data_IF_553203767031
#
_entry.id   IF_553203767031
#
_cell.length_a   1.000
_cell.length_b   1.000
_cell.length_c   1.000
_cell.angle_alpha   90.00
_cell.angle_beta   90.00
_cell.angle_gamma   90.00
#
_symmetry.space_group_name_H-M   'P 1'
#
loop_
_entity.id
_entity.type
_entity.pdbx_description
1 polymer ?
#
# COMPACT_ATOMS: atom_id res chain seq x y z
N UNK A 1 55.35 5.09 2.86
CA UNK A 1 55.13 4.88 1.18
C UNK A 1 54.50 5.93 0.98
N UNK A 2 54.26 6.32 -0.25
CA UNK A 2 53.92 7.27 -1.26
C UNK A 2 52.23 6.98 -1.14
N UNK A 3 51.62 7.92 -0.89
CA UNK A 3 50.22 7.98 -0.66
C UNK A 3 49.69 8.18 -2.01
N UNK A 4 48.99 7.29 -3.13
CA UNK A 4 48.46 7.64 -4.41
C UNK A 4 47.39 8.54 -4.45
N UNK A 5 47.71 10.15 -4.91
CA UNK A 5 46.86 10.72 -5.17
C UNK A 5 45.67 10.81 -6.25
N UNK A 6 45.41 9.23 -6.73
CA UNK A 6 45.12 8.78 -7.96
C UNK A 6 43.76 8.21 -8.16
N UNK A 7 43.33 8.08 -7.08
CA UNK A 7 41.95 7.21 -7.34
C UNK A 7 40.54 7.70 -6.02
N UNK A 8 40.51 9.38 -6.66
CA UNK A 8 39.34 9.69 -6.34
C UNK A 8 38.43 10.12 -8.16
N UNK A 9 38.05 8.92 -7.53
CA UNK A 9 36.68 7.85 -8.30
C UNK A 9 35.72 8.88 -9.00
N UNK A 10 35.69 8.68 -10.22
CA UNK A 10 34.22 9.09 -11.00
C UNK A 10 33.15 9.59 -10.32
N UNK A 11 32.63 10.57 -9.84
CA UNK A 11 31.03 10.57 -9.50
C UNK A 11 30.09 10.35 -10.52
N UNK A 12 29.66 8.94 -9.94
CA UNK A 12 28.52 8.59 -10.29
C UNK A 12 27.27 9.26 -10.21
N UNK A 13 26.32 10.30 -10.66
CA UNK A 13 25.72 11.15 -10.51
C UNK A 13 24.57 10.11 -11.14
N UNK A 14 23.80 9.36 -10.46
CA UNK A 14 22.66 8.44 -10.78
C UNK A 14 21.70 9.57 -10.81
N UNK A 15 20.98 9.58 -11.63
CA UNK A 15 19.58 10.46 -11.50
C UNK A 15 18.29 10.22 -10.81
N UNK A 16 18.38 9.94 -9.57
CA UNK A 16 17.58 9.71 -8.75
C UNK A 16 17.32 11.40 -8.13
N UNK A 17 16.51 12.04 -8.09
CA UNK A 17 16.02 13.15 -7.65
C UNK A 17 16.11 12.96 -5.97
N UNK A 18 17.23 13.04 -5.54
CA UNK A 18 16.73 13.09 -3.92
C UNK A 18 16.43 14.99 -3.34
N UNK A 19 15.66 14.85 -2.40
CA UNK A 19 15.62 16.21 -1.41
C UNK A 19 16.51 16.45 -0.96
N UNK A 20 17.35 15.87 -0.68
CA UNK A 20 19.06 16.66 0.21
C UNK A 20 20.37 15.93 -0.56
N UNK A 21 21.24 16.77 -0.80
CA UNK A 21 22.29 16.05 -1.41
C UNK A 21 23.65 16.12 -0.25
N UNK A 22 23.52 14.78 0.08
CA UNK A 22 25.14 14.48 0.72
C UNK A 22 26.35 15.28 0.40
N UNK A 23 26.82 15.86 1.34
CA UNK A 23 27.86 16.83 1.06
C UNK A 23 29.08 15.65 1.31
N UNK A 24 30.23 16.39 0.34
CA UNK A 24 31.15 15.66 0.31
C UNK A 24 32.08 15.31 1.54
N UNK A 25 32.11 16.43 2.00
CA UNK A 25 32.43 16.53 3.95
C UNK A 25 32.04 15.29 4.93
N UNK A 26 30.40 15.34 4.83
CA UNK A 26 29.68 14.11 5.70
C UNK A 26 29.91 12.85 4.88
N UNK A 27 30.05 12.87 3.33
CA UNK A 27 30.47 11.40 3.04
C UNK A 27 31.29 10.39 3.65
N UNK A 28 33.01 12.01 3.56
CA UNK A 28 34.25 11.47 3.95
C UNK A 28 34.32 11.00 5.25
N UNK A 29 33.74 11.60 6.39
CA UNK A 29 33.49 11.43 8.05
C UNK A 29 33.12 10.23 7.99
N UNK A 30 31.64 9.95 6.97
CA UNK A 30 30.53 8.83 7.47
C UNK A 30 31.66 7.69 6.85
N UNK A 31 32.10 7.43 5.83
CA UNK A 31 33.23 6.59 5.06
C UNK A 31 34.04 6.28 6.37
N UNK A 32 35.20 6.96 6.43
CA UNK A 32 36.35 6.95 6.99
C UNK A 32 35.45 6.22 8.84
N UNK A 33 34.71 6.30 9.29
CA UNK A 33 33.62 5.67 10.21
C UNK A 33 33.25 4.45 10.20
N UNK A 34 32.90 4.20 9.33
CA UNK A 34 32.62 2.40 8.84
C UNK A 34 34.03 2.01 8.04
N UNK A 35 34.81 2.66 7.49
CA UNK A 35 36.02 1.57 8.02
C UNK A 35 36.32 1.39 8.78
N UNK A 36 36.56 2.49 10.01
CA UNK A 36 37.38 1.68 11.17
C UNK A 36 36.44 0.82 11.81
N UNK A 37 34.89 1.04 12.22
CA UNK A 37 33.96 -0.05 13.14
C UNK A 37 33.29 -0.74 12.52
N UNK A 38 33.13 -1.20 11.11
CA UNK A 38 32.14 -1.95 10.44
C UNK A 38 33.30 -2.84 9.73
N UNK A 39 33.42 -4.01 9.62
CA UNK A 39 34.00 -5.33 8.60
C UNK A 39 33.20 -5.40 7.70
N UNK A 40 31.63 -5.13 7.85
CA UNK A 40 31.02 -5.50 6.43
C UNK A 40 31.22 -4.97 5.92
N UNK A 41 31.09 -3.57 5.61
CA UNK A 41 31.20 -2.24 4.76
C UNK A 41 32.53 -2.37 4.45
N UNK A 42 33.94 -2.58 5.01
CA UNK A 42 35.08 -2.77 4.30
C UNK A 42 35.36 -3.45 3.11
N UNK A 43 34.56 -4.49 3.42
CA UNK A 43 34.73 -5.87 2.43
C UNK A 43 33.73 -5.71 1.18
N UNK A 44 32.97 -4.75 0.90
CA UNK A 44 32.23 -4.02 0.14
C UNK A 44 33.20 -3.46 -1.23
N UNK A 45 32.70 -3.30 -2.19
CA UNK A 45 34.17 -2.56 -3.38
C UNK A 45 33.41 -1.20 -3.40
N UNK A 46 34.10 -0.21 -4.08
CA UNK A 46 33.87 0.79 -4.09
C UNK A 46 32.24 1.41 -4.72
N UNK A 47 31.55 0.89 -5.15
CA UNK A 47 30.12 0.78 -6.05
C UNK A 47 29.11 0.52 -4.53
N UNK A 48 29.04 -1.26 -4.00
CA UNK A 48 28.86 -1.52 -2.89
C UNK A 48 28.67 0.10 -1.50
N UNK A 49 30.28 0.45 -1.59
CA UNK A 49 30.23 1.64 -0.41
C UNK A 49 29.43 2.62 -0.61
N UNK A 50 29.70 3.16 -2.38
CA UNK A 50 28.56 4.50 -2.27
C UNK A 50 27.16 3.88 -2.03
N UNK A 51 26.54 2.38 -2.34
CA UNK A 51 25.05 2.12 -2.40
C UNK A 51 24.55 2.06 -0.88
N UNK A 52 25.74 1.81 0.34
CA UNK A 52 25.61 1.59 1.55
C UNK A 52 25.77 2.77 1.98
N UNK A 53 26.34 3.83 2.01
CA UNK A 53 26.26 5.11 2.62
C UNK A 53 25.21 5.93 1.98
N UNK A 54 24.85 5.42 0.37
CA UNK A 54 23.45 6.12 0.45
C UNK A 54 22.03 5.45 0.89
N UNK A 55 21.99 4.49 1.06
CA UNK A 55 20.92 3.99 2.06
C UNK A 55 21.16 4.56 3.41
N UNK A 56 21.93 3.77 3.93
CA UNK A 56 22.40 4.28 5.18
C UNK A 56 22.08 6.18 5.82
N UNK A 57 22.07 7.32 4.80
CA UNK A 57 21.89 8.48 4.82
C UNK A 57 20.54 8.76 4.41
N UNK A 58 19.67 7.92 4.43
CA UNK A 58 17.97 8.00 4.22
C UNK A 58 17.52 7.16 5.03
N UNK A 59 17.86 6.19 5.21
CA UNK A 59 17.64 5.45 7.10
C UNK A 59 17.81 6.44 7.89
N UNK A 60 19.48 7.34 7.90
CA UNK A 60 19.10 8.65 9.55
C UNK A 60 18.10 9.33 9.32
N UNK A 61 18.06 9.90 8.15
CA UNK A 61 16.90 10.77 8.01
C UNK A 61 15.42 10.46 8.37
N UNK A 62 15.20 9.08 8.53
CA UNK A 62 13.74 8.58 8.47
C UNK A 62 14.31 8.37 10.03
N UNK A 63 14.79 8.39 10.60
CA UNK A 63 15.17 7.90 12.54
C UNK A 63 15.01 9.26 13.01
N UNK A 64 14.28 8.28 14.17
CA UNK A 64 15.15 9.28 15.66
C UNK A 64 15.68 8.52 16.76
N UNK A 65 16.40 9.22 17.11
CA UNK A 65 17.54 8.80 17.94
C UNK A 65 17.68 9.33 19.47
N UNK A 66 17.28 8.85 20.47
CA UNK A 66 16.78 9.48 21.95
C UNK A 66 17.87 8.59 22.78
N UNK A 67 18.87 9.63 23.58
CA UNK A 67 19.37 9.49 24.59
C UNK A 67 18.36 8.97 25.53
N UNK A 68 18.99 7.99 26.51
CA UNK A 68 18.63 7.78 28.16
C UNK A 68 18.90 7.39 28.80
N UNK A 69 18.63 8.13 30.34
CA UNK A 69 19.89 8.25 31.42
C UNK A 69 21.25 8.97 31.41
N UNK A 70 20.83 10.21 30.87
CA UNK A 70 21.29 11.60 30.44
C UNK A 70 22.55 11.18 29.24
N UNK A 71 22.68 10.08 28.46
CA UNK A 71 23.18 9.65 27.49
C UNK A 71 22.90 11.08 26.20
N UNK A 72 23.80 11.74 26.14
CA UNK A 72 23.78 12.44 24.92
C UNK A 72 24.16 11.69 23.05
N UNK A 73 22.99 11.65 22.40
CA UNK A 73 23.21 10.95 21.03
C UNK A 73 24.22 11.22 20.35
N UNK A 74 25.51 11.01 19.92
CA UNK A 74 26.13 11.31 19.35
C UNK A 74 26.19 11.16 17.36
N UNK A 75 26.88 11.98 16.66
CA UNK A 75 26.79 11.36 15.46
C UNK A 75 27.38 9.84 14.78
N UNK A 76 28.25 9.71 15.65
CA UNK A 76 28.67 7.81 15.28
C UNK A 76 27.63 7.04 15.84
N UNK A 77 26.86 7.36 17.00
CA UNK A 77 25.61 6.69 17.36
C UNK A 77 24.50 6.09 16.27
N UNK A 78 24.17 7.98 15.55
CA UNK A 78 23.42 7.82 14.34
C UNK A 78 23.45 7.23 13.49
N UNK A 79 25.08 7.29 12.77
CA UNK A 79 25.42 6.42 11.86
C UNK A 79 25.38 5.02 11.74
N UNK A 80 26.15 4.42 13.18
CA UNK A 80 26.19 3.07 13.51
C UNK A 80 25.17 2.50 13.48
N UNK A 81 24.30 2.75 13.81
CA UNK A 81 22.63 1.99 13.77
C UNK A 81 22.54 2.23 12.79
N UNK A 82 22.09 3.58 11.93
CA UNK A 82 21.65 3.16 10.40
C UNK A 82 22.81 2.56 9.61
N UNK A 83 23.90 2.13 10.00
CA UNK A 83 24.06 1.23 9.21
C UNK A 83 24.29 -0.07 9.58
N UNK A 84 23.73 -0.37 10.56
CA UNK A 84 23.24 -1.81 11.01
C UNK A 84 22.00 -2.11 10.38
N UNK A 85 20.67 -1.19 10.69
CA UNK A 85 19.77 -1.59 9.64
C UNK A 85 20.25 -1.44 7.78
N UNK A 86 21.05 -0.66 7.55
CA UNK A 86 21.66 -0.78 5.74
C UNK A 86 22.14 -2.12 5.95
N UNK A 87 22.99 -2.79 6.52
CA UNK A 87 23.30 -4.43 6.52
C UNK A 87 22.32 -5.36 6.49
N UNK A 88 21.69 -5.34 7.77
CA UNK A 88 20.80 -6.21 7.74
C UNK A 88 19.81 -6.39 6.12
N UNK A 89 19.32 -5.11 5.66
CA UNK A 89 18.37 -4.74 4.75
C UNK A 89 19.05 -4.89 3.32
N UNK A 90 20.79 -4.84 3.21
CA UNK A 90 21.16 -4.60 2.03
C UNK A 90 21.28 -5.17 0.78
N UNK A 91 20.79 -6.47 1.36
CA UNK A 91 19.83 -7.03 -0.05
C UNK A 91 18.68 -6.75 -0.59
N UNK A 92 18.13 -6.40 0.01
CA UNK A 92 16.80 -6.15 -0.09
C UNK A 92 16.53 -4.86 -1.08
N UNK A 93 15.11 -5.03 -1.66
CA UNK A 93 14.57 -3.86 -2.13
C UNK A 93 14.83 -2.41 -1.41
N UNK A 94 13.71 -2.73 -0.74
CA UNK A 94 12.78 -2.22 0.84
C UNK A 94 13.66 -2.33 1.86
N UNK A 95 14.77 -1.59 1.98
CA UNK A 95 15.78 -1.30 3.61
C UNK A 95 15.50 0.00 4.24
N UNK A 96 14.65 0.13 4.32
CA UNK A 96 14.49 1.44 5.24
C UNK A 96 13.58 1.38 6.56
N UNK A 97 13.04 0.15 6.93
CA UNK A 97 12.38 -0.41 7.50
C UNK A 97 11.75 0.40 8.76
N UNK A 98 10.09 1.45 7.51
CA UNK A 98 9.58 2.74 8.11
C UNK A 98 8.49 2.62 9.22
N UNK A 99 8.67 1.42 9.47
CA UNK A 99 7.92 1.05 10.79
C UNK A 99 8.12 1.60 12.30
N UNK A 100 9.48 1.26 12.31
CA UNK A 100 10.67 1.59 12.82
C UNK A 100 10.97 3.16 13.18
N UNK A 101 10.50 4.31 13.94
CA UNK A 101 11.38 5.24 13.63
C UNK A 101 11.75 5.69 15.46
N UNK A 102 12.49 4.92 15.77
CA UNK A 102 12.17 5.78 17.35
C UNK A 102 13.45 4.89 18.10
N UNK A 103 15.01 4.84 18.01
CA UNK A 103 15.43 4.46 18.53
C UNK A 103 16.37 5.10 19.93
N UNK A 104 16.17 4.40 20.93
CA UNK A 104 16.52 4.49 22.12
C UNK A 104 17.72 4.19 22.53
N UNK A 105 18.62 5.13 22.80
CA UNK A 105 20.36 4.36 23.29
C UNK A 105 20.37 4.62 24.57
N UNK A 106 20.26 3.25 25.20
CA UNK A 106 20.76 3.58 26.63
C UNK A 106 22.43 3.07 27.22
N UNK A 107 23.66 3.67 28.16
CA UNK A 107 24.68 3.80 27.77
C UNK A 107 25.48 2.64 28.21
N UNK A 108 24.13 1.76 29.18
CA UNK A 108 24.36 0.50 29.39
C UNK A 108 23.32 -0.55 29.53
N UNK A 109 23.53 -1.74 29.93
CA UNK A 109 22.08 -2.54 30.28
C UNK A 109 20.82 -1.44 31.22
N UNK A 110 19.42 -1.85 30.80
CA UNK A 110 18.55 -1.09 31.48
C UNK A 110 17.45 -2.08 31.88
N UNK A 111 16.64 -1.64 32.68
CA UNK A 111 15.51 -1.98 33.56
C UNK A 111 14.38 -2.04 32.99
N UNK A 112 13.91 -3.01 32.68
CA UNK A 112 12.27 -3.32 31.70
C UNK A 112 11.19 -3.37 32.72
N UNK A 113 10.45 -2.30 33.03
CA UNK A 113 9.47 -2.37 33.87
C UNK A 113 8.82 -3.32 33.63
N UNK A 114 8.24 -3.44 32.26
CA UNK A 114 7.37 -4.53 31.77
C UNK A 114 7.77 -5.83 31.63
N UNK A 115 8.73 -6.49 31.89
CA UNK A 115 9.75 -7.74 31.49
C UNK A 115 10.15 -7.94 33.04
N UNK A 116 10.28 -6.94 33.74
CA UNK A 116 11.03 -6.56 35.15
C UNK A 116 12.30 -7.86 35.10
N UNK A 117 12.94 -7.33 34.78
CA UNK A 117 14.21 -7.83 34.58
C UNK A 117 15.31 -6.54 33.82
N UNK A 118 16.77 -6.88 33.76
CA UNK A 118 17.20 -6.53 33.30
C UNK A 118 17.79 -6.73 31.50
N UNK A 119 17.84 -5.43 30.70
CA UNK A 119 17.98 -5.50 29.15
C UNK A 119 18.81 -5.32 28.88
N UNK A 120 19.61 -5.75 27.31
CA UNK A 120 20.71 -5.44 27.08
C UNK A 120 20.05 -4.58 25.58
N UNK A 121 18.83 -5.25 24.76
CA UNK A 121 18.30 -4.78 24.06
C UNK A 121 16.47 -4.92 23.95
N UNK A 122 15.80 -4.08 22.65
CA UNK A 122 14.34 -5.01 22.89
C UNK A 122 14.09 -4.02 21.98
N UNK A 123 12.83 -4.82 21.28
CA UNK A 123 12.10 -4.42 20.05
C UNK A 123 10.65 -4.07 20.24
N UNK A 124 9.94 -3.20 20.40
CA UNK A 124 8.37 -3.08 20.31
C UNK A 124 7.62 -2.90 19.48
N UNK A 125 6.35 -3.86 19.90
CA UNK A 125 5.35 -3.73 18.74
C UNK A 125 4.91 -2.13 17.92
N UNK A 126 5.34 -1.40 18.81
CA UNK A 126 4.87 0.24 18.80
C UNK A 126 6.15 0.91 17.82
N UNK A 127 6.68 0.07 17.27
CA UNK A 127 7.78 0.92 16.35
C UNK A 127 9.10 1.59 17.33
N UNK A 128 9.34 0.93 18.26
CA UNK A 128 10.85 1.67 19.03
C UNK A 128 11.45 0.81 19.35
N UNK A 129 12.61 0.87 18.98
CA UNK A 129 14.01 -0.44 19.50
C UNK A 129 14.62 0.30 20.42
N UNK A 130 15.54 -0.47 21.10
CA UNK A 130 16.33 -0.20 22.16
C UNK A 130 17.63 -0.45 22.49
N UNK A 131 18.70 0.36 22.58
CA UNK A 131 20.17 -0.27 22.47
C UNK A 131 20.73 -0.61 23.87
N UNK A 132 21.43 -0.80 24.60
CA UNK A 132 22.96 -0.58 25.17
C UNK A 132 23.73 -0.28 24.25
N UNK A 133 24.45 0.92 24.25
CA UNK A 133 25.30 1.45 23.64
C UNK A 133 26.73 0.28 23.59
N UNK A 134 27.29 0.11 25.33
CA UNK A 134 28.25 -0.92 25.40
C UNK A 134 27.95 -1.89 24.76
N UNK A 135 27.14 -2.84 24.87
CA UNK A 135 26.50 -3.90 23.79
C UNK A 135 26.58 -4.01 22.77
N UNK A 136 26.23 -2.67 22.28
CA UNK A 136 25.88 -2.28 20.79
C UNK A 136 27.52 -2.92 20.14
N UNK A 137 28.34 -1.52 20.60
CA UNK A 137 29.42 -2.03 20.21
C UNK A 137 30.51 -2.77 20.44
N UNK A 138 30.31 -3.64 21.44
CA UNK A 138 30.68 -4.97 21.82
C UNK A 138 30.40 -5.88 20.63
N UNK A 139 28.99 -5.80 20.31
CA UNK A 139 28.87 -6.26 18.87
C UNK A 139 29.54 -6.22 17.97
N UNK A 140 29.77 -5.34 17.24
CA UNK A 140 30.95 -4.70 16.71
C UNK A 140 32.54 -4.66 16.79
N UNK A 141 32.77 -5.07 17.67
CA UNK A 141 34.05 -5.48 17.78
C UNK A 141 35.10 -6.30 17.73
N UNK A 142 34.31 -7.87 17.74
CA UNK A 142 34.44 -8.90 17.52
C UNK A 142 33.15 -9.50 16.46
N UNK A 143 33.45 -10.14 15.14
CA UNK A 143 32.99 -10.19 14.01
C UNK A 143 32.74 -12.02 14.32
N UNK A 144 33.48 -12.82 15.20
CA UNK A 144 33.56 -14.11 15.22
C UNK A 144 33.39 -14.69 16.36
N UNK A 145 32.19 -14.02 16.97
CA UNK A 145 31.96 -14.40 18.50
C UNK A 145 30.13 -15.05 18.54
N UNK A 146 29.83 -14.57 17.50
CA UNK A 146 28.56 -15.16 17.24
C UNK A 146 27.42 -14.73 18.22
N UNK A 147 27.46 -13.44 18.34
CA UNK A 147 26.56 -12.28 19.04
C UNK A 147 26.64 -10.87 18.25
N UNK A 148 25.48 -10.64 18.44
CA UNK A 148 25.73 -8.80 18.00
C UNK A 148 23.95 -8.45 17.66
N UNK A 149 23.78 -7.79 19.20
CA UNK A 149 23.11 -7.18 20.07
C UNK A 149 22.31 -6.40 18.65
N UNK A 150 22.99 -5.77 17.93
CA UNK A 150 22.24 -4.74 16.56
C UNK A 150 21.10 -5.45 15.79
N UNK A 151 21.96 -6.59 15.43
CA UNK A 151 21.62 -7.57 14.14
C UNK A 151 20.22 -8.24 14.84
N UNK A 152 20.66 -8.93 16.42
CA UNK A 152 19.51 -9.27 17.26
C UNK A 152 18.43 -8.62 16.93
N UNK A 153 18.23 -7.64 17.47
CA UNK A 153 17.36 -6.59 17.44
C UNK A 153 16.38 -6.28 16.43
N UNK A 154 17.47 -5.94 15.12
CA UNK A 154 17.09 -5.52 13.68
C UNK A 154 16.63 -6.85 13.66
N UNK A 155 16.67 -8.22 13.35
CA UNK A 155 16.09 -9.50 13.10
C UNK A 155 14.72 -9.43 13.78
N UNK A 156 14.38 -8.96 14.79
CA UNK A 156 13.00 -8.97 15.14
C UNK A 156 12.48 -7.44 14.92
N UNK A 157 13.04 -6.74 14.25
CA UNK A 157 12.17 -5.28 13.45
C UNK A 157 11.90 -6.12 12.19
N UNK A 158 12.86 -6.80 11.54
CA UNK A 158 12.24 -7.60 10.19
C UNK A 158 10.75 -8.42 10.10
N UNK A 159 10.99 -8.98 11.04
CA UNK A 159 9.75 -9.90 11.60
C UNK A 159 8.37 -9.19 11.95
N UNK A 160 8.36 -8.57 12.80
CA UNK A 160 7.28 -7.33 13.04
C UNK A 160 6.98 -6.32 11.88
N UNK A 161 8.23 -5.79 11.49
CA UNK A 161 7.69 -4.64 10.04
C UNK A 161 6.92 -5.83 9.24
N UNK A 162 6.93 -7.45 8.70
CA UNK A 162 6.50 -8.18 7.86
C UNK A 162 5.08 -8.18 9.03
N UNK A 163 5.03 -8.42 9.64
CA UNK A 163 3.91 -9.04 10.77
C UNK A 163 2.44 -7.90 10.46
N UNK A 164 2.89 -6.75 10.66
CA UNK A 164 2.40 -5.17 10.55
C UNK A 164 2.34 -4.91 9.57
N UNK A 165 2.84 -5.62 8.23
CA UNK A 165 1.95 -5.77 6.76
C UNK A 165 2.77 -3.90 6.14
N UNK A 166 4.01 -3.55 6.88
CA UNK A 166 4.54 -2.27 6.30
C UNK A 166 5.40 -3.28 5.22
N UNK A 167 5.61 -2.49 4.62
CA UNK A 167 6.18 -3.24 3.49
C UNK A 167 7.68 -3.22 3.59
N UNK A 168 8.23 -4.94 4.38
CA UNK A 168 9.48 -5.43 3.76
C UNK A 168 9.62 -5.82 2.42
N UNK A 169 10.78 -6.09 1.77
CA UNK A 169 10.45 -6.87 0.91
C UNK A 169 10.10 -8.07 0.79
N UNK A 170 9.08 -7.72 -0.54
CA UNK A 170 8.20 -8.76 -0.92
C UNK A 170 8.64 -10.17 -1.15
N UNK A 171 9.92 -10.67 -1.14
CA UNK A 171 10.72 -11.51 -1.02
C UNK A 171 10.63 -12.23 0.31
N UNK A 172 10.83 -11.32 1.10
CA UNK A 172 11.20 -11.80 2.82
C UNK A 172 9.61 -12.34 3.25
N UNK A 173 8.58 -11.66 3.29
CA UNK A 173 7.72 -11.50 3.95
C UNK A 173 7.01 -12.83 3.09
N UNK A 174 6.88 -13.03 1.72
CA UNK A 174 6.35 -14.57 1.23
C UNK A 174 7.09 -16.05 1.47
N UNK A 175 8.77 -15.63 2.07
CA UNK A 175 9.58 -16.35 1.90
C UNK A 175 9.73 -16.95 3.10
N UNK A 176 9.57 -15.99 4.28
CA UNK A 176 9.47 -16.33 6.29
C UNK A 176 9.29 -17.57 6.57
N UNK A 177 7.44 -17.77 6.69
CA UNK A 177 7.26 -19.07 6.82
C UNK A 177 7.70 -20.74 6.19
N UNK A 178 8.16 -20.56 4.90
CA UNK A 178 9.45 -21.40 4.37
C UNK A 178 10.28 -21.74 5.10
N UNK A 179 11.05 -20.44 5.17
CA UNK A 179 12.28 -20.55 6.30
C UNK A 179 12.49 -21.19 7.71
N UNK A 180 11.13 -20.75 8.17
CA UNK A 180 10.90 -21.07 9.27
C UNK A 180 10.60 -22.85 8.91
N UNK A 181 9.83 -23.27 8.48
CA UNK A 181 9.89 -24.73 8.30
C UNK A 181 11.15 -25.17 7.75
N UNK A 182 11.88 -24.49 7.45
CA UNK A 182 13.45 -25.24 7.23
C UNK A 182 14.48 -25.97 8.29
N UNK A 183 14.10 -24.23 9.66
CA UNK A 183 14.38 -24.13 10.61
C UNK A 183 13.55 -25.25 11.62
N UNK A 184 12.76 -25.72 11.50
CA UNK A 184 11.36 -26.17 12.71
C UNK A 184 12.43 -27.20 13.13
N UNK A 185 13.08 -28.50 12.86
CA UNK A 185 13.75 -28.94 13.02
C UNK A 185 14.55 -29.41 14.40
N UNK A 186 15.34 -27.86 13.59
CA UNK A 186 16.64 -27.51 14.52
C UNK A 186 16.27 -26.91 16.21
N UNK A 187 15.10 -26.02 15.59
CA UNK A 187 14.50 -25.03 16.77
C UNK A 187 13.59 -26.01 17.75
N UNK A 188 13.21 -27.57 17.37
CA UNK A 188 12.57 -28.30 18.28
C UNK A 188 13.63 -29.32 19.45
N UNK A 189 14.82 -29.20 18.76
CA UNK A 189 16.29 -29.90 19.52
C UNK A 189 16.73 -28.84 20.17
N UNK A 190 16.87 -27.61 19.89
CA UNK A 190 17.06 -26.71 20.90
C UNK A 190 16.18 -26.04 21.86
N UNK A 191 14.53 -26.28 21.63
CA UNK A 191 13.73 -26.31 22.46
C UNK A 191 13.67 -27.00 23.50
N UNK A 192 13.98 -28.15 23.48
CA UNK A 192 13.88 -29.52 24.20
C UNK A 192 15.19 -29.52 25.21
N UNK A 193 16.26 -28.53 24.73
CA UNK A 193 17.61 -28.29 25.46
C UNK A 193 19.07 -29.16 24.98
N UNK A 194 18.79 -29.58 23.94
CA UNK A 194 19.52 -30.32 23.07
C UNK A 194 20.17 -29.27 22.25
N UNK A 195 22.22 -29.51 22.87
CA UNK A 195 22.84 -28.47 22.07
C UNK A 195 23.00 -28.42 20.56
N UNK A 196 23.25 -27.25 19.69
CA UNK A 196 23.10 -26.96 18.55
C UNK A 196 24.73 -25.72 18.51
N UNK A 197 25.02 -25.98 17.41
CA UNK A 197 26.18 -24.50 16.97
C UNK A 197 25.59 -23.52 17.13
N UNK A 198 23.79 -23.06 17.71
CA UNK A 198 23.05 -21.44 17.52
C UNK A 198 23.54 -21.61 19.23
N UNK A 199 23.58 -20.82 19.33
CA UNK A 199 23.77 -20.16 20.89
C UNK A 199 22.03 -20.68 21.83
N UNK A 200 22.19 -21.26 22.96
CA UNK A 200 21.38 -21.99 23.48
C UNK A 200 19.65 -20.93 23.53
N UNK A 201 20.24 -19.59 23.58
CA UNK A 201 18.91 -18.62 24.04
C UNK A 201 17.84 -18.91 22.28
N UNK A 202 18.26 -19.24 21.27
CA UNK A 202 17.64 -19.27 20.44
C UNK A 202 16.49 -20.51 20.43
N UNK A 203 17.23 -21.56 21.35
CA UNK A 203 15.64 -22.65 21.20
C UNK A 203 14.27 -21.78 22.56
N UNK A 204 14.54 -20.40 22.66
CA UNK A 204 13.72 -19.79 23.91
C UNK A 204 12.16 -20.09 22.63
N UNK A 205 12.12 -19.44 21.94
CA UNK A 205 10.78 -19.43 20.90
C UNK A 205 11.05 -18.82 19.60
N UNK A 206 10.43 -19.02 18.55
CA UNK A 206 11.16 -18.96 16.85
C UNK A 206 11.34 -17.56 16.95
N UNK A 207 10.65 -16.68 17.65
CA UNK A 207 11.49 -14.99 17.74
C UNK A 207 12.88 -15.07 17.83
N UNK A 208 13.23 -15.81 18.97
CA UNK A 208 14.79 -15.90 19.24
C UNK A 208 15.45 -16.71 18.67
N UNK A 209 14.97 -17.71 17.82
CA UNK A 209 15.06 -19.06 16.89
C UNK A 209 16.01 -17.96 15.77
N UNK A 210 14.99 -17.01 15.06
CA UNK A 210 15.35 -16.01 13.93
C UNK A 210 16.90 -15.50 14.49
N UNK A 211 16.50 -14.52 15.65
CA UNK A 211 17.34 -13.50 15.77
C UNK A 211 18.74 -13.87 15.94
N UNK A 212 18.71 -15.09 16.35
CA UNK A 212 19.70 -16.01 16.50
C UNK A 212 20.53 -16.32 15.51
N UNK A 213 19.79 -17.08 14.48
CA UNK A 213 20.50 -17.62 13.33
C UNK A 213 20.99 -16.23 12.38
N UNK A 214 20.03 -14.83 12.80
CA UNK A 214 20.46 -13.56 12.05
C UNK A 214 21.47 -13.19 12.45
N UNK A 215 22.20 -13.39 13.75
CA UNK A 215 23.55 -13.05 14.53
C UNK A 215 24.14 -14.42 13.95
N UNK A 216 24.51 -15.25 13.79
CA UNK A 216 25.33 -16.26 13.46
C UNK A 216 25.63 -16.21 11.78
N UNK A 217 24.60 -15.77 10.92
CA UNK A 217 24.79 -15.43 9.79
C UNK A 217 25.49 -14.36 9.38
N UNK A 218 25.74 -13.36 10.00
CA UNK A 218 27.10 -12.24 9.74
C UNK A 218 27.94 -12.29 10.56
N UNK A 219 28.03 -13.21 11.11
CA UNK A 219 29.03 -13.41 12.51
C UNK A 219 30.03 -14.94 12.38
N UNK A 220 29.46 -15.88 12.15
CA UNK A 220 29.17 -17.09 12.03
C UNK A 220 29.74 -17.58 10.34
N UNK A 221 29.56 -17.24 9.15
CA UNK A 221 29.16 -17.44 8.22
C UNK A 221 29.71 -18.87 7.74
N UNK A 222 31.09 -18.83 7.60
CA UNK A 222 31.48 -20.28 7.37
C UNK A 222 31.39 -21.55 8.01
N UNK A 223 31.19 -21.57 9.17
CA UNK A 223 30.82 -22.29 10.78
C UNK A 223 29.09 -22.65 10.54
N UNK A 224 28.57 -21.89 10.02
CA UNK A 224 27.40 -21.96 10.31
C UNK A 224 26.40 -22.67 8.66
N UNK A 225 27.60 -22.11 7.57
CA UNK A 225 26.84 -22.82 6.40
C UNK A 225 27.69 -24.30 6.71
N UNK A 226 28.92 -24.26 7.23
CA UNK A 226 29.47 -26.09 7.52
C UNK A 226 28.67 -27.26 8.34
N UNK A 227 27.91 -26.25 9.51
CA UNK A 227 27.23 -26.93 10.60
C UNK A 227 25.53 -27.50 10.37
N UNK A 228 25.06 -25.97 9.68
CA UNK A 228 23.64 -25.83 9.82
C UNK A 228 23.42 -25.40 7.76
N UNK A 229 23.71 -26.43 6.95
CA UNK A 229 24.17 -25.67 5.83
C UNK A 229 22.24 -25.21 5.16
N UNK A 230 21.31 -26.26 5.38
CA UNK A 230 20.26 -25.73 4.82
C UNK A 230 19.32 -24.87 5.29
N UNK A 231 19.77 -24.38 6.63
CA UNK A 231 19.23 -23.11 7.33
C UNK A 231 19.78 -21.68 7.05
N UNK A 232 21.67 -21.86 6.68
CA UNK A 232 22.16 -20.88 6.16
C UNK A 232 21.94 -20.96 4.78
N UNK A 233 21.42 -21.86 4.25
CA UNK A 233 20.93 -21.43 2.23
C UNK A 233 19.57 -20.95 2.47
N UNK A 234 18.87 -21.47 3.18
CA UNK A 234 17.34 -20.17 2.91
C UNK A 234 17.64 -19.13 3.42
N UNK A 235 18.54 -19.01 4.81
CA UNK A 235 18.64 -17.29 5.05
C UNK A 235 19.34 -16.53 4.34
N UNK A 236 20.05 -16.94 3.32
CA UNK A 236 20.76 -16.44 1.94
C UNK A 236 19.53 -16.03 1.15
N UNK A 237 18.68 -16.96 1.09
CA UNK A 237 17.19 -16.66 -0.08
C UNK A 237 16.49 -15.38 0.49
N UNK A 238 16.22 -16.00 2.10
CA UNK A 238 15.63 -14.22 2.78
C UNK A 238 15.92 -13.54 3.09
N UNK A 239 17.80 -12.97 3.12
CA UNK A 239 17.80 -11.41 3.50
C UNK A 239 18.59 -11.15 1.81
N UNK A 240 18.20 -12.11 0.95
CA UNK A 240 18.67 -11.93 -0.43
C UNK A 240 20.40 -11.92 -0.46
N UNK A 241 21.47 -12.34 0.46
CA UNK A 241 22.79 -11.67 1.23
C UNK A 241 23.15 -13.53 0.72
N UNK A 242 24.60 -13.22 0.98
CA UNK A 242 26.12 -14.47 1.27
C UNK A 242 27.19 -13.82 1.68
N UNK A 243 27.02 -14.12 3.29
CA UNK A 243 28.20 -12.89 3.78
C UNK A 243 29.54 -13.60 3.59
N UNK A 244 29.33 -14.72 2.73
CA UNK A 244 30.70 -15.56 2.24
C UNK A 244 31.40 -14.91 1.00
N UNK A 245 30.13 -14.27 0.25
CA UNK A 245 30.07 -13.41 -0.67
C UNK A 245 31.07 -12.14 -1.04
N UNK A 246 31.61 -11.57 0.20
CA UNK A 246 32.49 -10.52 0.30
C UNK A 246 33.16 -9.80 -1.16
N UNK A 247 33.73 -10.52 -1.77
CA UNK A 247 34.30 -9.96 -3.11
C UNK A 247 33.15 -9.91 -4.39
N UNK A 248 31.76 -10.21 -4.07
CA UNK A 248 30.57 -9.74 -5.11
C UNK A 248 29.15 -8.64 -4.29
N UNK A 249 29.92 -7.75 -3.06
CA UNK A 249 29.41 -7.55 -2.45
C UNK A 249 27.90 -8.05 -1.78
N UNK A 250 28.31 -9.09 -1.21
CA UNK A 250 27.46 -10.39 -0.67
C UNK A 250 26.16 -11.13 -1.44
N UNK A 251 26.16 -10.36 -2.49
CA UNK A 251 25.23 -10.85 -4.17
C UNK A 251 25.34 -12.29 -3.42
N UNK A 252 23.88 -12.94 -4.13
CA UNK A 252 23.57 -14.27 -4.12
C UNK A 252 24.74 -14.83 -5.59
N UNK A 253 25.53 -15.78 -5.37
CA UNK A 253 25.88 -16.21 -6.14
C UNK A 253 25.38 -16.93 -7.42
N UNK A 254 24.52 -17.94 -6.46
CA UNK A 254 23.39 -18.94 -7.55
C UNK A 254 22.03 -18.87 -7.47
N UNK A 255 21.29 -18.37 -8.16
CA UNK A 255 19.73 -18.23 -8.21
C UNK A 255 19.57 -19.01 -8.47
N UNK A 256 19.95 -20.13 -9.13
CA UNK A 256 19.38 -21.37 -10.33
C UNK A 256 18.97 -22.45 -8.58
N UNK A 257 19.27 -21.64 -7.23
CA UNK A 257 18.48 -23.07 -6.31
C UNK A 257 17.30 -22.55 -6.13
N UNK A 258 16.45 -21.95 -6.59
CA UNK A 258 15.39 -22.30 -7.27
C UNK A 258 14.66 -23.32 -8.08
N UNK A 259 15.74 -23.85 -8.55
CA UNK A 259 15.44 -25.25 -9.76
C UNK A 259 15.20 -26.96 -9.20
N UNK A 260 14.98 -26.85 -8.00
CA UNK A 260 14.62 -28.05 -7.28
C UNK A 260 13.31 -27.76 -6.94
N UNK A 261 12.30 -28.83 -7.47
CA UNK A 261 11.02 -28.86 -6.71
C UNK A 261 11.44 -29.27 -5.18
N UNK A 262 11.59 -28.38 -4.36
CA UNK A 262 11.11 -28.46 -2.93
C UNK A 262 9.92 -29.73 -2.18
N UNK A 263 11.18 -30.76 -1.48
CA UNK A 263 10.30 -31.38 -0.94
C UNK A 263 9.42 -30.84 -0.02
N UNK A 264 7.75 -31.03 -0.37
CA UNK A 264 6.71 -30.80 -0.04
C UNK A 264 6.82 -30.61 1.87
N UNK A 265 6.94 -29.97 2.88
CA UNK A 265 6.57 -30.42 4.22
C UNK A 265 6.25 -31.38 4.82
N UNK A 266 6.79 -32.26 5.46
CA UNK A 266 5.72 -33.37 6.03
C UNK A 266 5.77 -33.00 7.01
N UNK A 267 4.19 -32.96 7.39
CA UNK A 267 3.41 -32.41 8.36
C UNK A 267 3.19 -33.48 9.05
N UNK A 268 4.20 -34.12 9.87
CA UNK A 268 3.68 -35.72 10.75
C UNK A 268 2.30 -34.80 11.58
N UNK A 269 1.17 -35.93 11.42
CA UNK A 269 -0.10 -35.51 11.87
C UNK A 269 -0.03 -35.82 13.12
N UNK A 270 0.21 -34.40 13.80
CA UNK A 270 0.16 -34.81 15.26
C UNK A 270 -1.96 -35.41 15.86
N UNK A 271 -1.76 -36.24 16.78
CA UNK A 271 -3.30 -36.95 16.33
C UNK A 271 -3.70 -35.00 17.29
N UNK A 272 -4.57 -35.11 16.78
CA UNK A 272 -5.80 -33.99 17.33
C UNK A 272 -6.82 -34.89 18.04
N UNK A 273 -6.67 -34.94 19.37
CA UNK A 273 -7.85 -35.73 20.06
C UNK A 273 -8.40 -34.48 20.80
N UNK A 274 -9.32 -33.51 20.21
CA UNK A 274 -9.90 -33.19 20.98
C UNK A 274 -10.45 -32.62 20.05
N UNK A 275 -11.76 -32.41 19.79
CA UNK A 275 -12.33 -31.87 18.34
C UNK A 275 -13.77 -31.75 19.21
N UNK A 276 -14.03 -30.54 19.90
CA UNK A 276 -15.46 -29.91 19.48
C UNK A 276 -16.49 -29.91 18.37
N UNK A 277 -17.37 -30.78 18.38
CA UNK A 277 -17.65 -31.20 16.97
C UNK A 277 -18.88 -30.07 17.46
N UNK A 278 -19.16 -29.07 16.27
CA UNK A 278 -20.41 -28.32 15.60
C UNK A 278 -21.10 -29.29 15.01
N UNK A 279 -22.30 -29.53 15.10
CA UNK A 279 -23.45 -30.52 14.33
C UNK A 279 -23.55 -29.19 12.86
N UNK A 280 -23.28 -29.72 11.70
CA UNK A 280 -23.68 -29.48 10.48
C UNK A 280 -22.52 -29.36 10.08
N UNK A 281 -22.58 -30.73 9.15
CA UNK A 281 -21.18 -30.59 7.83
C UNK A 281 -20.86 -29.85 6.46
N UNK A 282 -20.18 -29.16 7.27
CA UNK A 282 -19.34 -28.35 5.79
C UNK A 282 -18.17 -28.13 6.57
N UNK A 283 -17.16 -28.34 5.65
CA UNK A 283 -15.55 -28.21 5.51
C UNK A 283 -15.76 -26.38 6.01
N UNK A 284 -15.17 -26.19 6.54
CA UNK A 284 -14.70 -24.47 6.69
C UNK A 284 -13.23 -24.61 5.91
N UNK A 285 -13.48 -24.31 5.06
CA UNK A 285 -12.33 -23.92 3.63
C UNK A 285 -11.23 -23.10 4.22
N UNK A 286 -10.17 -22.84 4.06
CA UNK A 286 -9.31 -22.21 4.22
C UNK A 286 -9.26 -20.70 3.95
N UNK A 287 -9.71 -19.98 4.84
CA UNK A 287 -10.17 -18.49 4.59
C UNK A 287 -8.81 -17.61 4.26
N UNK A 288 -7.62 -18.22 4.49
CA UNK A 288 -6.30 -17.27 4.01
C UNK A 288 -6.26 -16.94 2.32
N UNK A 289 -6.91 -17.21 1.40
CA UNK A 289 -6.87 -17.06 -0.07
C UNK A 289 -8.12 -15.60 -0.32
N UNK A 290 -8.74 -15.22 0.84
CA UNK A 290 -9.83 -14.07 0.55
C UNK A 290 -8.72 -12.96 1.05
N UNK A 291 -7.22 -12.77 0.94
CA UNK A 291 -6.98 -11.18 1.62
C UNK A 291 -6.96 -10.40 0.57
N UNK A 292 -8.40 -9.56 0.39
CA UNK A 292 -8.55 -7.91 0.34
C UNK A 292 -10.00 -8.05 -1.09
N UNK A 293 -10.08 -9.27 -1.91
CA UNK A 293 -10.96 -9.05 -2.56
C UNK A 293 -12.41 -8.87 -2.65
N UNK A 294 -13.10 -9.29 -1.15
CA UNK A 294 -14.60 -8.92 -1.16
C UNK A 294 -14.59 -7.46 -0.62
N UNK A 295 -13.66 -6.37 -0.43
CA UNK A 295 -14.11 -5.20 -0.55
C UNK A 295 -14.68 -4.73 -2.09
N UNK A 296 -13.65 -4.92 -2.68
CA UNK A 296 -13.16 -4.88 -4.86
C UNK A 296 -15.01 -5.13 -5.00
N UNK A 297 -15.12 -7.03 -4.55
CA UNK A 297 -16.28 -6.63 -5.12
C UNK A 297 -17.17 -6.16 -4.36
N UNK A 298 -17.38 -5.93 -3.34
CA UNK A 298 -18.65 -5.00 -2.42
C UNK A 298 -18.82 -3.51 -2.95
N UNK A 299 -17.53 -2.98 -3.31
CA UNK A 299 -17.52 -1.58 -3.68
C UNK A 299 -18.41 -2.02 -5.17
N UNK A 300 -17.87 -2.77 -6.06
CA UNK A 300 -18.54 -2.90 -7.66
C UNK A 300 -19.55 -3.41 -7.45
N UNK A 301 -19.83 -4.33 -6.83
CA UNK A 301 -21.50 -4.34 -6.46
C UNK A 301 -22.41 -2.93 -5.42
N UNK A 302 -21.69 -2.16 -5.05
CA UNK A 302 -22.24 -1.36 -4.59
C UNK A 302 -22.68 0.05 -5.44
N UNK A 303 -21.62 0.08 -6.52
CA UNK A 303 -21.69 0.87 -7.69
C UNK A 303 -22.96 0.48 -8.10
N UNK A 304 -23.35 -0.92 -8.77
CA UNK A 304 -24.22 -1.25 -9.57
C UNK A 304 -25.57 -1.21 -8.53
N UNK A 305 -25.51 -0.87 -7.47
CA UNK A 305 -26.62 -0.50 -6.43
C UNK A 305 -27.40 0.69 -6.15
N UNK A 306 -26.24 1.53 -6.44
CA UNK A 306 -26.75 3.27 -6.08
C UNK A 306 -26.52 3.67 -7.38
N UNK A 307 -25.80 3.34 -8.62
CA UNK A 307 -26.19 3.53 -9.89
C UNK A 307 -27.14 3.39 -10.48
N UNK A 308 -27.99 2.04 -10.68
CA UNK A 308 -29.39 1.77 -11.27
C UNK A 308 -30.04 2.91 -11.23
N UNK A 309 -30.63 3.18 -9.77
CA UNK A 309 -31.67 4.44 -9.72
C UNK A 309 -31.46 5.33 -10.54
N UNK A 310 -30.24 6.13 -10.88
CA UNK A 310 -30.33 7.15 -10.82
C UNK A 310 -30.21 7.07 -12.95
N UNK A 311 -29.91 5.88 -13.04
CA UNK A 311 -29.79 5.67 -14.70
C UNK A 311 -31.49 5.08 -14.87
N UNK A 312 -32.45 5.08 -14.11
CA UNK A 312 -33.84 4.54 -14.46
C UNK A 312 -34.86 5.12 -14.05
N UNK A 313 -34.40 6.28 -12.75
CA UNK A 313 -35.10 7.44 -12.90
C UNK A 313 -35.28 8.41 -14.28
N UNK A 314 -36.97 8.40 -14.84
CA UNK A 314 -36.61 9.22 -16.42
C UNK A 314 -37.04 10.59 -15.87
N UNK A 315 -37.16 11.22 -14.74
CA UNK A 315 -37.28 12.72 -14.09
C UNK A 315 -35.60 13.03 -14.79
N UNK A 316 -34.16 12.35 -14.54
CA UNK A 316 -33.08 12.78 -14.80
C UNK A 316 -32.55 13.02 -16.75
N UNK A 317 -33.41 11.96 -17.48
CA UNK A 317 -33.08 11.54 -18.51
C UNK A 317 -33.46 13.13 -19.56
N UNK A 318 -34.41 13.84 -18.94
CA UNK A 318 -35.31 14.85 -19.44
C UNK A 318 -34.16 16.35 -19.72
N UNK A 319 -33.17 16.02 -18.19
CA UNK A 319 -32.74 17.23 -18.33
C UNK A 319 -31.07 17.42 -18.38
N UNK A 320 -30.34 16.37 -18.18
CA UNK A 320 -28.98 15.83 -18.89
C UNK A 320 -28.93 15.57 -20.62
N UNK A 321 -27.82 16.36 -21.36
CA UNK A 321 -27.80 15.92 -22.62
C UNK A 321 -26.73 14.33 -22.87
N UNK A 322 -27.08 13.61 -23.51
CA UNK A 322 -25.86 12.66 -23.61
C UNK A 322 -24.47 12.98 -23.31
N UNK A 323 -24.29 13.90 -24.53
CA UNK A 323 -23.45 14.37 -24.79
C UNK A 323 -22.47 15.69 -23.35
N UNK A 324 -23.25 15.98 -22.31
CA UNK A 324 -23.05 16.63 -20.98
C UNK A 324 -22.62 15.54 -20.48
N UNK A 325 -23.40 14.01 -20.36
CA UNK A 325 -23.33 13.24 -19.38
C UNK A 325 -21.63 12.88 -19.71
N UNK A 326 -21.83 12.43 -20.88
CA UNK A 326 -20.12 11.79 -21.20
C UNK A 326 -19.05 13.05 -20.64
N UNK A 327 -19.20 13.93 -20.72
CA UNK A 327 -18.28 14.95 -20.53
C UNK A 327 -17.73 15.24 -19.09
N UNK A 328 -18.88 15.19 -18.09
CA UNK A 328 -19.20 14.94 -17.29
C UNK A 328 -18.33 13.48 -16.34
N UNK A 329 -18.53 12.53 -17.16
CA UNK A 329 -17.91 10.91 -17.17
C UNK A 329 -16.66 10.99 -17.03
N UNK A 330 -16.04 11.30 -18.49
CA UNK A 330 -14.50 11.83 -18.51
C UNK A 330 -13.77 12.59 -17.81
N UNK A 331 -14.40 13.29 -17.04
CA UNK A 331 -13.90 14.86 -16.31
C UNK A 331 -13.69 13.64 -14.76
N UNK A 332 -14.60 13.32 -14.40
CA UNK A 332 -14.53 12.17 -13.32
C UNK A 332 -13.95 11.41 -13.23
N UNK A 333 -13.38 10.70 -14.34
CA UNK A 333 -12.34 9.83 -15.00
C UNK A 333 -11.44 10.37 -14.31
N UNK A 334 -10.75 11.78 -15.27
CA UNK A 334 -9.46 12.20 -15.21
C UNK A 334 -9.13 12.68 -13.71
N UNK A 335 -10.12 13.07 -12.73
CA UNK A 335 -10.29 13.59 -11.32
C UNK A 335 -9.91 12.20 -10.59
N UNK A 336 -10.54 11.26 -10.42
CA UNK A 336 -10.30 10.00 -9.35
C UNK A 336 -9.18 9.59 -9.84
N UNK A 337 -8.78 9.31 -11.09
CA UNK A 337 -7.38 8.76 -11.41
C UNK A 337 -6.57 9.13 -10.39
N UNK A 338 -5.84 10.26 -10.33
CA UNK A 338 -4.60 10.62 -9.13
C UNK A 338 -5.21 10.40 -7.96
N UNK A 339 -6.57 11.08 -7.25
CA UNK A 339 -7.05 10.85 -6.12
C UNK A 339 -7.03 9.20 -5.77
N UNK A 340 -6.93 8.67 -6.79
CA UNK A 340 -7.32 7.29 -5.83
C UNK A 340 -6.16 6.16 -6.06
N UNK A 341 -5.42 6.69 -7.39
CA UNK A 341 -3.87 6.00 -7.59
C UNK A 341 -3.55 5.80 -6.45
N UNK A 342 -3.43 6.50 -6.08
CA UNK A 342 -2.18 6.56 -4.48
C UNK A 342 -2.60 6.00 -3.20
N UNK A 343 -4.34 5.88 -3.28
CA UNK A 343 -4.97 5.00 -2.53
C UNK A 343 -4.99 3.57 -2.34
N UNK A 344 -4.77 2.95 -3.78
CA UNK A 344 -5.68 1.81 -4.25
C UNK A 344 -4.12 1.61 -4.64
N UNK A 345 -3.61 1.77 -6.01
CA UNK A 345 -2.27 0.86 -6.78
C UNK A 345 -1.11 1.27 -6.21
N UNK A 346 -0.76 2.27 -5.33
CA UNK A 346 0.67 2.78 -4.51
C UNK A 346 0.89 2.15 -3.32
N UNK A 347 -0.63 1.18 -2.70
CA UNK A 347 -0.51 0.28 -1.95
C UNK A 347 -0.28 -0.91 -2.00
N UNK A 348 0.33 -1.58 -3.71
CA UNK A 348 0.39 -3.03 -4.31
C UNK A 348 -1.10 -3.61 -3.59
N UNK A 349 -2.11 -2.93 -3.65
CA UNK A 349 -3.43 -3.79 -3.11
C UNK A 349 -4.12 -4.07 -4.68
N UNK A 350 -3.97 -3.48 -5.88
CA UNK A 350 -4.32 -3.46 -6.94
C UNK A 350 -4.08 -3.44 -8.55
N UNK A 351 -4.20 -4.44 -9.08
CA UNK A 351 -3.26 -4.34 -10.35
C UNK A 351 -4.08 -3.30 -11.16
N UNK A 352 -2.86 -2.88 -12.45
CA UNK A 352 -3.57 -1.02 -12.93
C UNK A 352 -4.58 -1.67 -14.04
N UNK A 353 -5.35 -2.87 -14.28
CA UNK A 353 -6.10 -3.14 -14.78
C UNK A 353 -7.09 -3.39 -13.97
N UNK A 354 -7.43 -3.80 -12.95
CA UNK A 354 -8.87 -3.58 -12.65
C UNK A 354 -8.58 -2.25 -11.94
N UNK A 355 -7.84 -1.84 -11.24
CA UNK A 355 -7.68 -0.29 -11.15
C UNK A 355 -8.67 0.93 -11.96
N UNK A 356 -8.51 0.52 -13.77
CA UNK A 356 -9.29 1.25 -14.35
C UNK A 356 -10.20 1.06 -14.61
N UNK A 357 -11.22 -1.09 -14.33
CA UNK A 357 -12.36 -0.92 -14.20
C UNK A 357 -12.94 -0.39 -12.95
N UNK A 358 -12.46 -0.18 -11.83
CA UNK A 358 -12.61 0.31 -10.60
C UNK A 358 -13.12 1.88 -10.72
N UNK A 359 -12.43 2.25 -11.62
CA UNK A 359 -12.42 3.90 -11.61
C UNK A 359 -13.73 4.05 -12.60
N UNK A 360 -13.74 3.71 -13.92
CA UNK A 360 -15.16 4.01 -14.85
C UNK A 360 -15.92 3.16 -14.36
N UNK A 361 -16.15 1.83 -13.61
CA UNK A 361 -17.34 0.98 -13.36
C UNK A 361 -18.06 1.20 -11.79
N UNK A 362 -16.99 1.15 -10.87
CA UNK A 362 -17.38 1.77 -9.72
C UNK A 362 -17.55 2.91 -9.57
N UNK A 363 -16.31 4.14 -9.59
CA UNK A 363 -16.23 5.19 -8.77
C UNK A 363 -16.89 5.84 -9.76
N UNK A 364 -17.27 6.32 -10.90
CA UNK A 364 -17.73 7.57 -11.63
C UNK A 364 -19.06 7.39 -11.48
N UNK A 365 -19.68 5.54 -11.72
CA UNK A 365 -21.24 5.86 -11.42
C UNK A 365 -21.65 5.98 -9.88
N UNK A 366 -20.74 6.34 -8.93
CA UNK A 366 -21.54 6.26 -7.61
C UNK A 366 -21.29 7.55 -7.64
N UNK A 367 -20.20 8.18 -7.78
CA UNK A 367 -19.97 10.26 -7.81
C UNK A 367 -21.28 10.67 -8.55
N UNK A 368 -21.31 10.18 -9.41
CA UNK A 368 -22.54 10.68 -10.26
C UNK A 368 -23.92 10.43 -10.11
N UNK A 369 -24.10 9.38 -9.68
CA UNK A 369 -25.30 8.71 -8.79
C UNK A 369 -25.78 9.54 -7.50
N UNK A 370 -24.93 9.41 -7.20
CA UNK A 370 -24.84 10.75 -5.58
C UNK A 370 -25.09 11.92 -5.95
N UNK A 371 -24.39 12.56 -6.87
CA UNK A 371 -25.12 14.08 -7.09
C UNK A 371 -26.24 14.28 -7.77
N UNK A 372 -26.94 13.45 -8.60
CA UNK A 372 -28.00 13.62 -9.02
C UNK A 372 -28.88 13.30 -7.91
N UNK A 373 -28.95 12.41 -6.75
CA UNK A 373 -29.23 12.22 -5.79
C UNK A 373 -29.94 13.76 -5.12
N UNK A 374 -28.41 14.53 -5.00
CA UNK A 374 -28.57 15.41 -3.74
C UNK A 374 -29.16 16.76 -4.93
N UNK A 375 -28.98 16.89 -5.97
CA UNK A 375 -29.17 18.05 -6.65
C UNK A 375 -31.27 17.56 -6.73
N UNK A 376 -31.50 16.96 -6.66
CA UNK A 376 -32.67 16.39 -7.15
C UNK A 376 -33.68 16.67 -5.31
N UNK A 377 -32.74 16.02 -4.50
CA UNK A 377 -32.87 16.60 -3.08
C UNK A 377 -32.95 18.07 -2.74
N UNK A 378 -31.89 18.69 -3.34
CA UNK A 378 -31.91 19.99 -2.84
C UNK A 378 -32.81 20.99 -3.97
N UNK A 379 -33.24 20.74 -5.42
CA UNK A 379 -34.19 20.91 -6.22
C UNK A 379 -35.86 20.73 -5.44
N UNK A 380 -35.81 19.79 -4.98
CA UNK A 380 -37.52 19.49 -4.26
C UNK A 380 -37.85 20.62 -2.68
N UNK A 381 -36.17 21.12 -2.52
CA UNK A 381 -36.50 22.21 -1.23
C UNK A 381 -36.75 23.78 -1.67
N UNK A 382 -36.28 23.64 -3.48
CA UNK A 382 -36.54 24.85 -4.74
C UNK A 382 -37.70 25.63 -4.47
N UNK A 383 -37.71 26.72 -4.92
CA UNK A 383 -39.45 27.06 -5.34
C UNK A 383 -39.79 26.88 -6.44
N UNK A 384 -40.35 26.15 -7.00
CA UNK A 384 -41.09 25.62 -8.41
C UNK A 384 -41.28 26.99 -8.89
N UNK A 385 -40.84 26.26 -10.21
CA UNK A 385 -40.78 28.20 -11.31
C UNK A 385 -41.49 27.27 -12.55
N UNK A 386 -42.55 27.70 -13.35
CA UNK A 386 -43.19 27.51 -14.69
C UNK A 386 -42.53 28.21 -15.64
N UNK A 387 -41.95 27.22 -16.34
CA UNK A 387 -41.02 27.34 -17.80
C UNK A 387 -42.36 27.28 -18.41
N UNK A 388 -42.77 28.40 -19.47
CA UNK A 388 -43.44 28.37 -20.62
C UNK A 388 -43.02 28.18 -22.09
N UNK A 389 -43.38 26.79 -22.52
CA UNK A 389 -42.70 26.51 -23.68
C UNK A 389 -43.90 27.06 -25.00
N UNK A 390 -43.78 27.92 -25.83
CA UNK A 390 -44.70 27.41 -27.31
C UNK A 390 -44.59 26.11 -28.45
N UNK A 391 -45.53 25.45 -28.00
CA UNK A 391 -45.30 24.09 -28.96
C UNK A 391 -46.29 24.13 -30.74
N UNK A 392 -45.08 24.07 -31.97
CA UNK A 392 -45.30 24.23 -32.93
C UNK A 392 -45.06 23.11 -33.60
N UNK A 393 -46.73 22.49 -34.31
CA UNK A 393 -46.87 21.10 -35.33
C UNK A 393 -46.31 21.10 -36.67
N UNK A 394 -44.99 20.55 -36.67
CA UNK A 394 -44.71 20.49 -38.22
C UNK A 394 -45.24 19.41 -39.13
N UNK A 395 -46.22 19.16 -39.95
CA UNK A 395 -46.45 18.11 -40.81
C UNK A 395 -45.30 17.54 -41.72
N UNK A 396 -44.96 15.91 -41.44
CA UNK A 396 -44.49 15.42 -42.12
C UNK A 396 -43.83 14.58 -41.01
N UNK A 397 -43.85 14.73 -39.87
CA UNK A 397 -43.11 13.50 -38.81
C UNK A 397 -44.10 12.72 -38.35
N UNK A 398 -43.40 11.54 -38.34
CA UNK A 398 -44.47 10.30 -37.94
C UNK A 398 -45.70 10.43 -36.62
N UNK A 399 -46.54 10.09 -36.58
CA UNK A 399 -48.21 10.43 -35.85
C UNK A 399 -47.90 10.57 -34.44
N UNK A 400 -46.67 10.43 -33.95
CA UNK A 400 -46.03 10.31 -32.84
C UNK A 400 -45.12 11.36 -32.34
N UNK A 401 -44.59 12.06 -32.82
CA UNK A 401 -43.37 13.51 -32.52
C UNK A 401 -43.83 14.56 -33.06
N UNK A 402 -43.33 15.01 -31.90
CA UNK A 402 -43.81 17.36 -32.08
C UNK A 402 -42.28 17.70 -31.86
N UNK A 403 -42.23 19.10 -32.34
CA UNK A 403 -41.10 19.83 -32.09
C UNK A 403 -41.52 21.11 -31.11
N UNK A 404 -40.94 21.34 -29.86
CA UNK A 404 -41.39 22.22 -29.09
C UNK A 404 -40.07 23.15 -29.28
N UNK A 405 -40.36 24.44 -29.41
CA UNK A 405 -39.49 25.53 -29.58
C UNK A 405 -39.63 26.60 -27.91
N UNK A 406 -38.46 27.18 -27.75
CA UNK A 406 -38.37 28.06 -26.84
C UNK A 406 -38.67 29.50 -27.66
N UNK A 407 -39.27 30.79 -27.29
CA UNK A 407 -39.27 31.79 -27.52
C UNK A 407 -38.89 32.43 -26.35
N UNK A 408 -37.45 32.97 -26.64
CA UNK A 408 -37.26 34.01 -25.35
C UNK A 408 -37.01 34.90 -26.15
N UNK A 409 -37.45 35.96 -25.42
CA UNK A 409 -37.40 37.40 -25.63
C UNK A 409 -37.67 37.90 -27.64
N UNK A 410 -38.41 39.22 -27.86
CA UNK A 410 -38.60 39.82 -28.56
C UNK A 410 -37.47 39.46 -30.34
N UNK A 411 -37.38 38.32 -30.63
CA UNK A 411 -36.48 38.49 -31.78
C UNK A 411 -35.54 36.64 -31.91
N UNK A 412 -35.87 35.88 -31.35
CA UNK A 412 -35.40 34.15 -31.61
C UNK A 412 -36.32 33.55 -30.90
N UNK A 413 -36.02 31.85 -31.79
CA UNK A 413 -35.65 30.75 -31.11
C UNK A 413 -34.41 30.29 -30.91
N UNK A 414 -34.83 29.76 -29.74
CA UNK A 414 -33.23 28.82 -29.14
C UNK A 414 -33.17 27.54 -29.44
N UNK A 415 -32.68 26.50 -30.52
CA UNK A 415 -32.46 25.57 -30.88
C UNK A 415 -33.18 23.93 -29.77
N UNK A 416 -33.47 24.45 -29.37
CA UNK A 416 -34.04 23.18 -28.11
C UNK A 416 -34.74 22.40 -28.81
N UNK A 417 -35.05 21.19 -29.55
CA UNK A 417 -35.55 20.42 -30.28
C UNK A 417 -36.36 18.93 -29.03
N UNK A 418 -36.80 19.54 -28.23
CA UNK A 418 -37.66 18.60 -27.40
C UNK A 418 -38.40 17.33 -28.54
N UNK A 419 -38.05 16.48 -28.18
CA UNK A 419 -39.27 15.14 -28.95
C UNK A 419 -39.85 14.53 -28.01
N UNK A 420 -41.64 14.69 -27.61
CA UNK A 420 -42.01 14.36 -27.02
C UNK A 420 -42.91 12.82 -27.53
N UNK A 421 -42.63 11.88 -26.70
CA UNK A 421 -43.52 10.62 -27.62
C UNK A 421 -44.71 10.07 -26.36
N UNK A 422 -46.21 10.10 -27.32
CA UNK A 422 -47.44 10.07 -26.72
C UNK A 422 -48.08 9.21 -27.08
N UNK A 423 -48.66 8.62 -26.00
CA UNK A 423 -49.90 7.38 -26.43
C UNK A 423 -51.22 8.11 -26.98
N UNK A 424 -51.40 8.01 -27.89
CA UNK A 424 -52.39 8.27 -28.97
C UNK A 424 -53.69 7.42 -28.64
N UNK A 425 -54.30 7.83 -27.46
CA UNK A 425 -55.79 8.29 -27.25
C UNK A 425 -56.93 9.08 -27.28
N UNK A 426 -56.24 10.14 -27.05
CA UNK A 426 -57.15 11.36 -27.27
C UNK A 426 -56.42 12.20 -28.39
N UNK A 427 -57.36 12.86 -29.23
CA UNK A 427 -57.16 14.04 -30.09
C UNK A 427 -58.13 15.02 -29.89
N UNK A 428 -57.83 16.32 -29.58
CA UNK A 428 -56.66 16.92 -30.76
C UNK A 428 -55.58 17.60 -29.91
N UNK A 429 -54.61 16.96 -30.26
CA UNK A 429 -53.23 17.64 -29.47
C UNK A 429 -52.84 19.06 -30.22
N UNK A 430 -53.22 18.60 -32.13
CA UNK A 430 -52.92 20.22 -32.84
C UNK A 430 -53.16 21.40 -32.24
N UNK A 431 -54.11 21.37 -31.27
CA UNK A 431 -54.72 22.99 -30.99
C UNK A 431 -54.22 23.24 -29.45
N UNK A 432 -53.15 21.95 -28.93
CA UNK A 432 -52.28 22.38 -27.62
C UNK A 432 -51.28 23.59 -28.32
N UNK A 433 -51.08 24.85 -27.83
CA UNK A 433 -50.14 26.07 -28.53
C UNK A 433 -49.42 26.21 -27.40
N UNK A 434 -48.90 25.33 -25.98
CA UNK A 434 -48.13 25.59 -24.92
C UNK A 434 -48.11 24.46 -23.77
N UNK A 435 -46.76 24.56 -23.83
CA UNK A 435 -45.80 23.77 -22.57
C UNK A 435 -45.59 24.14 -21.28
N UNK A 436 -46.27 23.42 -20.39
CA UNK A 436 -45.69 23.92 -18.72
C UNK A 436 -44.61 23.28 -18.11
N UNK A 437 -43.56 23.86 -17.93
CA UNK A 437 -42.72 22.75 -17.07
C UNK A 437 -42.93 22.97 -15.92
N UNK A 438 -43.12 22.27 -14.80
CA UNK A 438 -42.73 22.73 -13.40
C UNK A 438 -41.25 22.32 -12.76
N UNK A 439 -40.70 23.21 -12.83
CA UNK A 439 -38.66 23.10 -12.78
C UNK A 439 -38.63 23.92 -11.61
N UNK A 440 -37.27 22.89 -11.31
CA UNK A 440 -36.41 24.00 -10.21
C UNK A 440 -34.99 23.69 -10.14
N UNK A 441 -33.87 24.26 -10.11
CA UNK A 441 -32.56 23.89 -10.20
C UNK A 441 -32.15 23.87 -8.62
N UNK A 442 -31.63 22.70 -8.81
CA UNK A 442 -30.91 22.61 -7.70
C UNK A 442 -28.96 22.58 -7.71
N UNK A 443 -28.78 22.33 -6.32
CA UNK A 443 -27.19 22.86 -6.18
C UNK A 443 -26.20 22.89 -7.33
N UNK A 444 -26.22 21.56 -7.92
CA UNK A 444 -25.46 21.74 -9.56
C UNK A 444 -25.83 22.38 -10.58
N UNK A 445 -27.18 23.04 -10.29
CA UNK A 445 -27.46 24.02 -11.72
C UNK A 445 -28.34 23.01 -12.45
N UNK A 446 -28.56 21.83 -12.11
CA UNK A 446 -28.86 21.25 -13.37
C UNK A 446 -30.33 21.84 -12.95
N UNK A 447 -31.68 21.62 -13.81
CA UNK A 447 -33.25 21.62 -13.50
C UNK A 447 -33.58 20.34 -13.28
N UNK A 448 -34.22 20.11 -12.64
CA UNK A 448 -35.48 18.85 -12.04
C UNK A 448 -36.60 19.46 -12.66
N UNK A 449 -36.96 18.47 -13.97
CA UNK A 449 -38.57 18.69 -13.76
C UNK A 449 -40.00 18.08 -13.38
N UNK A 450 -40.37 18.57 -12.19
CA UNK A 450 -41.90 18.13 -11.45
C UNK A 450 -42.80 17.44 -12.26
N UNK A 451 -43.01 18.23 -12.95
CA UNK A 451 -44.49 17.74 -13.57
C UNK A 451 -44.70 18.68 -15.14
N UNK A 452 -45.43 18.38 -16.11
CA UNK A 452 -45.43 18.49 -17.16
C UNK A 452 -47.24 18.74 -17.63
N UNK A 453 -47.38 19.98 -18.19
CA UNK A 453 -49.02 20.18 -18.40
C UNK A 453 -48.71 20.70 -19.66
N UNK A 454 -49.61 19.85 -20.70
CA UNK A 454 -50.04 20.50 -22.05
C UNK A 454 -51.50 21.23 -21.88
N UNK A 455 -51.18 22.52 -22.51
CA UNK A 455 -52.51 23.76 -21.91
C UNK A 455 -53.33 23.56 -23.17
N UNK A 456 -54.27 23.44 -23.47
CA UNK A 456 -55.50 23.60 -24.94
C UNK A 456 -56.11 24.87 -24.75
N UNK A 457 -55.86 25.52 -26.06
CA UNK A 457 -56.63 26.65 -26.11
C UNK A 457 -58.45 27.05 -25.68
N UNK A 458 -58.68 26.14 -24.75
CA UNK A 458 -59.40 26.70 -23.65
C UNK A 458 -59.88 25.85 -22.37
N UNK A 459 -58.86 26.09 -21.91
CA UNK A 459 -58.44 25.70 -20.34
C UNK A 459 -58.84 23.94 -19.79
N UNK A 460 -58.14 23.26 -20.69
CA UNK A 460 -58.52 21.83 -20.24
C UNK A 460 -57.05 21.41 -20.01
N UNK A 461 -56.10 21.19 -18.95
CA UNK A 461 -55.07 20.31 -18.92
C UNK A 461 -54.89 19.33 -19.46
N UNK A 462 -54.06 18.54 -19.81
CA UNK A 462 -53.79 17.33 -20.60
C UNK A 462 -52.44 17.14 -19.77
N UNK A 463 -52.23 15.80 -18.78
CA UNK A 463 -51.46 15.20 -18.19
C UNK A 463 -50.13 14.60 -19.36
N UNK A 464 -49.09 15.03 -19.50
CA UNK A 464 -47.85 14.71 -20.33
C UNK A 464 -46.61 13.98 -19.93
N UNK A 465 -46.58 12.36 -20.29
CA UNK A 465 -45.62 11.91 -19.96
C UNK A 465 -43.88 11.75 -19.91
#
# INVERSE_FOLDING_TARGET
MSYNKGAAGQFYHNKIRQRTPITREVFMQVHALLLERMEYYRNLDTKGQARFIHRLMIIRDQKQFHGREGLEVTFEMEVLISASVAQITYGMTEFSLTFFRHFLIYPASFYSKLLRRELLGGTTGNGVVMFSWRDYKAGYADDDDGRNLALHELAHCLKIHMDQGFGVDENFSKYFGRWMAFGQSEFDRMHAGKESFLRAYGGTNEHEFFAVCVEHFFEKPESFKKLLPEIYRHLCLLLNQDPLAKGNNYSLIDRRVLGKPLPKPRYEKVQEETTLKTAGGEKLADNNLYGNWHWVFSVLLASVFLSLPAIFIPRFMSAISTGELWLISALLVILAFPLQYKKVVVRDKFPMMFFLVYVVVGFVPIVLGGMLVLNLATAGMMKREVVHYEVEWIDGLPHRECLVGVKDAPGGYTDKILTLDYKAEYAPLASCGRLDLEVSTGILGVDVVWDKHLVHTPGHEVEVR
#
